data_IF_819785585543
#
_entry.id   IF_819785585543
#
_cell.length_a   1.000
_cell.length_b   1.000
_cell.length_c   1.000
_cell.angle_alpha   90.00
_cell.angle_beta   90.00
_cell.angle_gamma   90.00
#
_symmetry.space_group_name_H-M   'P 1'
#
loop_
_entity.id
_entity.type
_entity.pdbx_description
1 polymer ?
#
# COMPACT_ATOMS: atom_id res chain seq x y z
N UNK A 1 2.85 14.56 -13.97
CA UNK A 1 3.10 13.63 -15.51
C UNK A 1 2.78 12.20 -15.56
N UNK A 2 3.44 11.26 -14.51
CA UNK A 2 3.30 9.67 -14.00
C UNK A 2 1.70 9.24 -14.58
N UNK A 3 0.18 10.04 -14.37
CA UNK A 3 -0.85 9.32 -14.50
C UNK A 3 -1.31 8.75 -16.03
N UNK A 4 -0.71 9.72 -16.71
CA UNK A 4 -0.76 9.19 -18.16
C UNK A 4 -0.04 7.85 -18.64
N UNK A 5 1.29 7.89 -18.01
CA UNK A 5 2.20 6.27 -18.23
C UNK A 5 1.23 5.28 -17.94
N UNK A 6 0.63 5.71 -16.91
CA UNK A 6 0.03 4.75 -16.03
C UNK A 6 -1.49 4.31 -16.76
N UNK A 7 -2.08 5.24 -17.51
CA UNK A 7 -3.07 5.10 -17.59
C UNK A 7 -2.86 4.40 -19.16
N UNK A 8 -1.94 4.87 -19.66
CA UNK A 8 -1.60 4.03 -21.34
C UNK A 8 -1.13 2.55 -20.80
N UNK A 9 0.25 2.19 -19.74
CA UNK A 9 0.67 1.03 -19.90
C UNK A 9 -0.56 -0.15 -19.27
N UNK A 10 -1.79 0.47 -18.76
CA UNK A 10 -2.69 -0.05 -18.40
C UNK A 10 -3.32 -0.58 -19.51
N UNK A 11 -3.85 0.46 -20.31
CA UNK A 11 -5.20 0.18 -21.33
C UNK A 11 -4.08 -0.60 -22.71
N UNK A 12 -2.90 -0.21 -22.78
CA UNK A 12 -2.25 -1.53 -23.99
C UNK A 12 -2.14 -2.83 -23.32
N UNK A 13 -2.16 -2.93 -21.71
CA UNK A 13 -1.78 -4.54 -21.05
C UNK A 13 -3.78 -4.73 -21.54
N UNK A 14 -4.50 -4.22 -21.07
CA UNK A 14 -5.76 -4.63 -21.13
C UNK A 14 -6.59 -4.69 -22.61
N UNK A 15 -5.67 -4.29 -23.70
CA UNK A 15 -6.08 -4.96 -25.23
C UNK A 15 -5.38 -6.24 -25.38
N UNK A 16 -4.44 -7.04 -24.49
CA UNK A 16 -4.30 -8.40 -24.24
C UNK A 16 -4.93 -8.90 -22.89
N UNK A 17 -5.66 -8.88 -22.48
CA UNK A 17 -6.64 -9.29 -21.58
C UNK A 17 -6.99 -11.05 -21.80
N UNK A 18 -7.28 -11.71 -21.24
CA UNK A 18 -6.92 -13.29 -20.66
C UNK A 18 -8.58 -13.85 -20.96
N UNK A 19 -9.80 -12.70 -20.26
CA UNK A 19 -10.81 -12.91 -20.19
C UNK A 19 -11.65 -11.73 -20.55
N UNK A 20 -12.94 -11.50 -21.18
CA UNK A 20 -13.61 -10.13 -21.17
C UNK A 20 -14.67 -9.88 -19.97
N UNK A 21 -14.30 -9.14 -18.98
CA UNK A 21 -15.43 -9.36 -17.77
C UNK A 21 -16.00 -8.06 -17.65
N UNK A 22 -17.12 -8.40 -17.85
CA UNK A 22 -18.44 -7.41 -18.58
C UNK A 22 -18.55 -6.07 -17.32
N UNK A 23 -18.86 -4.88 -17.72
CA UNK A 23 -18.87 -3.55 -16.67
C UNK A 23 -19.63 -3.93 -15.70
N UNK A 24 -21.36 -3.99 -16.36
CA UNK A 24 -22.48 -4.44 -15.53
C UNK A 24 -22.57 -5.63 -14.51
N UNK A 25 -21.27 -6.64 -14.74
CA UNK A 25 -21.51 -7.69 -13.91
C UNK A 25 -20.58 -7.24 -12.11
N UNK A 26 -21.40 -7.75 -11.28
CA UNK A 26 -20.94 -7.39 -9.85
C UNK A 26 -19.75 -8.07 -9.41
N UNK A 27 -19.46 -9.11 -10.17
CA UNK A 27 -18.47 -10.22 -9.70
C UNK A 27 -17.20 -9.51 -10.12
N UNK A 28 -17.15 -8.63 -11.36
CA UNK A 28 -15.98 -7.58 -11.89
C UNK A 28 -15.88 -6.89 -10.59
N UNK A 29 -16.69 -5.71 -10.32
CA UNK A 29 -16.41 -5.26 -9.30
C UNK A 29 -16.07 -5.42 -8.49
N UNK A 30 -16.76 -6.47 -7.55
CA UNK A 30 -15.77 -7.47 -6.38
C UNK A 30 -14.30 -7.67 -7.01
N UNK A 31 -13.72 -8.42 -7.74
CA UNK A 31 -12.71 -8.84 -8.15
C UNK A 31 -12.02 -7.47 -8.45
N UNK A 32 -12.19 -6.23 -8.72
CA UNK A 32 -11.17 -5.22 -8.85
C UNK A 32 -11.58 -4.72 -7.64
N UNK A 33 -12.04 -4.87 -6.87
CA UNK A 33 -11.81 -4.51 -5.39
C UNK A 33 -11.25 -4.99 -4.57
N UNK A 34 -10.97 -6.05 -4.53
CA UNK A 34 -10.21 -7.52 -4.03
C UNK A 34 -8.47 -7.25 -4.66
N UNK A 35 -8.69 -7.23 -5.86
CA UNK A 35 -7.38 -6.95 -6.71
C UNK A 35 -6.44 -5.58 -6.31
N UNK A 36 -7.46 -4.36 -6.39
CA UNK A 36 -6.53 -3.09 -5.81
C UNK A 36 -5.90 -3.40 -4.43
N UNK A 37 -7.16 -3.87 -3.39
CA UNK A 37 -6.50 -4.13 -1.72
C UNK A 37 -5.66 -4.77 -2.14
N UNK A 38 -5.43 -6.43 -2.74
CA UNK A 38 -4.17 -7.21 -2.97
C UNK A 38 -2.83 -6.30 -3.28
N UNK A 39 -2.94 -5.51 -4.27
CA UNK A 39 -2.15 -4.79 -5.07
C UNK A 39 -1.33 -3.83 -4.05
N UNK A 40 -2.69 -2.93 -3.72
CA UNK A 40 -1.76 -2.15 -2.35
C UNK A 40 -1.33 -2.67 -1.01
N UNK A 41 -2.07 -3.60 -0.55
CA UNK A 41 -1.17 -4.62 -0.23
C UNK A 41 0.15 -4.93 -0.09
N UNK A 42 0.60 -5.55 -1.22
CA UNK A 42 1.87 -6.13 -2.03
C UNK A 42 2.48 -5.14 -1.78
N UNK A 43 2.70 -3.85 -2.37
CA UNK A 43 2.97 -2.68 -2.47
C UNK A 43 3.85 -2.12 -1.11
N UNK A 44 2.62 -2.06 -0.35
CA UNK A 44 2.83 -1.43 1.35
C UNK A 44 3.41 -2.52 2.21
N UNK A 45 3.54 -3.73 1.88
CA UNK A 45 4.37 -4.72 2.29
C UNK A 45 6.05 -4.49 2.29
N UNK A 46 6.06 -4.82 0.54
CA UNK A 46 7.38 -4.73 0.03
C UNK A 46 8.26 -3.62 0.65
N UNK A 47 7.65 -2.30 0.67
CA UNK A 47 8.23 -1.04 1.03
C UNK A 47 8.56 -1.09 2.21
N UNK A 48 7.97 -1.55 2.97
CA UNK A 48 8.41 -2.06 4.77
C UNK A 48 9.00 -3.02 4.71
N UNK A 49 9.20 -4.16 4.09
CA UNK A 49 10.37 -5.26 3.57
C UNK A 49 11.71 -4.85 3.65
N UNK A 50 13.06 -5.01 4.35
CA UNK A 50 13.96 -4.96 4.64
C UNK A 50 14.95 -6.29 3.89
N UNK A 51 14.30 -7.33 3.56
CA UNK A 51 14.79 -8.56 3.70
C UNK A 51 15.51 -8.78 1.85
N UNK A 52 15.42 -7.47 1.20
CA UNK A 52 16.16 -7.66 0.23
C UNK A 52 17.27 -7.09 0.05
N UNK A 53 17.86 -6.54 0.71
CA UNK A 53 19.17 -6.13 0.70
C UNK A 53 20.35 -7.50 1.22
N UNK A 54 21.23 -7.65 -0.13
CA UNK A 54 22.10 -8.61 0.06
C UNK A 54 23.43 -8.33 0.94
N UNK A 55 23.70 -9.07 1.91
CA UNK A 55 24.32 -8.83 3.47
C UNK A 55 25.53 -8.67 2.76
N UNK A 56 25.77 -9.68 1.65
CA UNK A 56 27.12 -9.59 0.75
C UNK A 56 28.13 -7.62 0.73
N UNK A 57 27.21 -7.11 0.55
CA UNK A 57 27.81 -5.69 0.16
C UNK A 57 27.44 -5.13 1.02
N UNK A 58 27.69 -4.92 2.24
CA UNK A 58 28.10 -4.69 3.88
C UNK A 58 29.90 -3.97 3.97
N UNK A 59 30.05 -3.58 2.87
CA UNK A 59 31.86 -3.79 2.86
C UNK A 59 32.55 -1.99 3.05
N UNK A 60 31.80 -1.44 2.61
CA UNK A 60 31.93 0.15 2.82
C UNK A 60 30.62 1.31 2.91
N UNK A 61 30.16 1.83 4.43
CA UNK A 61 28.82 2.69 4.01
C UNK A 61 28.22 2.41 5.37
N UNK A 62 28.36 2.58 6.74
CA UNK A 62 27.43 2.06 7.90
C UNK A 62 26.12 2.87 7.39
N UNK A 63 25.74 3.42 6.53
CA UNK A 63 24.39 3.96 6.25
C UNK A 63 23.32 3.45 5.08
N UNK A 64 23.93 2.24 4.61
CA UNK A 64 23.33 2.01 3.36
C UNK A 64 22.45 0.77 3.53
N UNK A 65 22.46 0.15 4.72
CA UNK A 65 20.52 -1.03 5.34
C UNK A 65 19.63 -0.55 4.86
N UNK A 66 19.23 1.22 4.11
CA UNK A 66 17.72 1.14 3.90
C UNK A 66 17.41 0.84 2.64
N UNK A 67 16.32 -0.43 2.42
CA UNK A 67 16.12 -0.41 0.87
C UNK A 67 15.03 0.78 0.23
N UNK A 68 15.60 0.57 -0.82
CA UNK A 68 14.97 1.67 -1.78
C UNK A 68 13.45 2.05 -1.56
N UNK A 69 12.65 0.59 -1.32
CA UNK A 69 11.25 0.77 -0.98
C UNK A 69 10.98 1.34 0.12
N UNK A 70 11.80 1.51 1.82
CA UNK A 70 11.80 2.14 2.37
C UNK A 70 12.18 3.87 2.23
N UNK A 71 13.39 4.05 1.51
CA UNK A 71 13.52 5.09 1.98
C UNK A 71 12.73 5.70 0.96
N UNK A 72 12.18 5.33 -0.05
CA UNK A 72 10.78 6.08 -0.60
C UNK A 72 9.41 6.16 0.58
N UNK A 73 9.23 5.05 1.03
CA UNK A 73 7.80 5.38 1.92
C UNK A 73 8.37 5.79 3.65
N UNK A 74 9.67 6.00 4.05
CA UNK A 74 9.94 6.47 5.13
C UNK A 74 9.72 8.36 5.29
N UNK A 75 9.52 8.98 4.14
CA UNK A 75 8.79 10.53 3.75
C UNK A 75 7.72 10.52 4.60
N UNK A 76 6.77 9.36 4.47
CA UNK A 76 5.53 8.92 5.11
C UNK A 76 5.36 8.95 6.45
N UNK A 77 6.14 8.10 7.18
CA UNK A 77 6.41 7.70 8.45
C UNK A 77 7.30 8.77 9.61
N UNK A 78 8.11 10.45 8.73
CA UNK A 78 8.89 10.64 9.26
C UNK A 78 8.07 11.93 9.75
N UNK A 79 6.61 11.90 10.16
CA UNK A 79 5.93 13.05 10.76
C UNK A 79 6.25 13.06 12.25
N UNK A 80 6.19 13.54 13.01
CA UNK A 80 6.32 13.67 14.61
C UNK A 80 5.30 13.84 14.97
N UNK A 81 4.16 14.49 14.11
CA UNK A 81 2.43 14.33 14.57
C UNK A 81 1.58 13.37 13.76
N UNK A 82 0.73 12.42 13.71
CA UNK A 82 0.03 11.74 13.43
C UNK A 82 -0.60 12.23 12.87
N UNK A 83 -1.59 13.01 11.68
CA UNK A 83 -2.64 13.33 11.33
C UNK A 83 -3.00 13.02 10.03
N UNK A 84 -4.22 13.28 9.31
CA UNK A 84 -4.43 13.86 7.74
C UNK A 84 -3.55 14.17 6.98
N UNK A 85 -2.44 15.14 7.36
CA UNK A 85 -1.80 15.19 6.60
C UNK A 85 -0.59 14.61 6.41
N UNK A 86 -0.44 13.72 7.15
CA UNK A 86 0.37 12.58 7.19
C UNK A 86 0.32 11.55 6.05
N UNK A 87 -1.07 11.93 5.63
CA UNK A 87 -1.47 10.52 4.13
C UNK A 87 -1.44 11.08 3.19
N UNK A 88 -0.92 12.62 3.32
CA UNK A 88 -0.54 13.17 1.65
C UNK A 88 0.95 13.01 1.61
N UNK A 89 1.94 12.90 2.55
CA UNK A 89 3.75 12.88 2.74
C UNK A 89 3.79 11.82 1.70
N UNK A 90 3.78 11.36 0.44
CA UNK A 90 3.64 10.71 -0.43
C UNK A 90 4.44 10.53 -1.21
N UNK A 91 5.95 9.41 -1.85
CA UNK A 91 6.93 9.32 -2.63
C UNK A 91 6.04 9.12 -3.71
N UNK A 92 6.69 10.12 -4.69
CA UNK A 92 6.42 9.94 -6.59
C UNK A 92 6.64 8.65 -6.65
N UNK A 93 7.99 8.18 -6.70
CA UNK A 93 8.71 6.72 -7.05
C UNK A 93 7.70 5.76 -6.66
N UNK A 94 7.18 5.59 -5.15
CA UNK A 94 6.34 4.94 -4.78
C UNK A 94 5.11 4.90 -5.45
N UNK A 95 5.10 5.82 -5.84
CA UNK A 95 3.35 5.33 -6.84
C UNK A 95 3.44 5.15 -7.97
N UNK A 96 4.76 5.24 -8.37
CA UNK A 96 5.36 4.72 -10.57
C UNK A 96 5.62 3.48 -9.96
N UNK A 97 6.18 2.57 -8.86
CA UNK A 97 6.57 1.41 -8.42
C UNK A 97 5.07 0.60 -7.73
N UNK A 98 4.03 1.21 -7.61
CA UNK A 98 2.95 0.74 -6.97
C UNK A 98 1.97 0.44 -8.40
N UNK A 99 2.18 0.79 -9.42
CA UNK A 99 1.35 0.47 -10.29
C UNK A 99 1.59 -0.45 -11.25
N UNK A 100 2.73 -0.90 -11.20
CA UNK A 100 2.99 -2.30 -11.27
C UNK A 100 2.41 -3.76 -10.89
N UNK A 101 1.77 -3.47 -9.85
CA UNK A 101 0.85 -4.36 -9.23
C UNK A 101 -0.48 -4.53 -9.34
N UNK A 102 -0.71 -3.37 -10.26
CA UNK A 102 -2.25 -3.17 -10.65
C UNK A 102 -1.99 -3.53 -12.10
N UNK A 103 -1.16 -4.37 -12.90
CA UNK A 103 -1.06 -4.68 -14.36
C UNK A 103 -1.79 -6.02 -14.33
N UNK A 104 -1.44 -6.69 -13.31
CA UNK A 104 -2.14 -8.12 -14.02
C UNK A 104 -3.86 -8.06 -13.73
N UNK A 105 -4.29 -7.12 -12.81
CA UNK A 105 -5.40 -6.74 -13.57
C UNK A 105 -6.05 -6.45 -14.72
N UNK A 106 -4.88 -5.56 -15.52
CA UNK A 106 -5.50 -5.25 -17.08
C UNK A 106 -5.53 -6.62 -17.93
N UNK A 107 -4.51 -7.59 -17.59
CA UNK A 107 -4.66 -8.82 -18.43
C UNK A 107 -5.55 -10.17 -18.00
N UNK A 108 -6.40 -10.04 -16.56
CA UNK A 108 -7.33 -10.74 -16.55
C UNK A 108 -8.18 -10.02 -16.77
N UNK A 109 -8.75 -8.90 -17.47
CA UNK A 109 -9.42 -8.40 -17.92
C UNK A 109 -10.83 -7.32 -16.93
N UNK A 110 -9.86 -6.66 -15.96
CA UNK A 110 -10.64 -5.90 -15.19
C UNK A 110 -10.67 -4.33 -16.10
N UNK A 111 -11.86 -3.96 -16.59
CA UNK A 111 -12.39 -2.78 -17.00
C UNK A 111 -11.93 -1.36 -15.96
N UNK A 112 -10.70 -0.50 -17.28
CA UNK A 112 -9.90 0.56 -16.72
C UNK A 112 -10.78 1.42 -15.80
N UNK A 113 -12.30 1.38 -16.25
CA UNK A 113 -13.19 2.37 -15.35
C UNK A 113 -13.07 2.28 -13.84
N UNK A 114 -13.66 0.90 -13.71
CA UNK A 114 -13.25 -0.21 -12.21
C UNK A 114 -12.41 -0.08 -11.71
N UNK A 115 -11.10 0.04 -12.27
CA UNK A 115 -9.73 -0.08 -11.33
C UNK A 115 -9.80 1.13 -11.06
N UNK A 116 -9.82 2.22 -11.95
CA UNK A 116 -9.56 3.34 -11.61
C UNK A 116 -10.97 4.24 -10.05
N UNK A 117 -11.91 3.95 -10.58
CA UNK A 117 -13.17 3.97 -9.10
C UNK A 117 -11.93 2.91 -8.06
N UNK A 118 -11.94 1.84 -7.81
CA UNK A 118 -11.16 1.15 -6.54
C UNK A 118 -10.42 1.58 -6.27
N UNK A 119 -9.32 1.69 -7.04
CA UNK A 119 -7.80 2.54 -6.44
C UNK A 119 -8.43 4.25 -5.83
N UNK A 120 -9.20 5.08 -6.25
CA UNK A 120 -9.69 6.07 -5.97
C UNK A 120 -10.40 6.16 -4.20
N UNK A 121 -11.38 4.74 -4.35
CA UNK A 121 -11.70 4.36 -2.93
C UNK A 121 -10.70 3.49 -1.89
N UNK A 122 -9.58 2.70 -2.49
CA UNK A 122 -8.66 3.06 -1.88
C UNK A 122 -7.59 3.69 -1.30
N UNK A 123 -7.53 5.15 -1.57
CA UNK A 123 -7.07 6.10 -1.41
C UNK A 123 -7.94 6.77 -0.55
N UNK A 124 -8.94 6.94 -0.54
CA UNK A 124 -10.15 7.48 0.34
C UNK A 124 -9.44 6.57 1.69
N UNK A 125 -9.66 5.25 1.69
CA UNK A 125 -9.57 4.77 2.71
C UNK A 125 -8.38 4.64 4.08
N UNK A 126 -7.34 4.77 3.11
CA UNK A 126 -5.67 5.08 3.14
C UNK A 126 -5.96 6.58 4.44
N UNK A 127 -6.43 7.81 3.21
CA UNK A 127 -6.39 8.73 3.55
C UNK A 127 -7.50 8.81 5.65
N UNK A 128 -8.61 8.39 5.35
CA UNK A 128 -9.06 8.22 6.50
C UNK A 128 -8.56 7.32 7.63
N UNK A 129 -7.71 6.47 7.39
CA UNK A 129 -7.52 6.11 8.64
C UNK A 129 -6.16 6.41 9.37
N UNK A 130 -5.61 7.54 8.52
CA UNK A 130 -4.62 8.54 9.05
C UNK A 130 -5.30 9.38 10.13
N UNK A 131 -6.11 9.24 11.14
CA UNK A 131 -7.20 9.79 11.86
C UNK A 131 -7.12 9.85 13.51
N UNK A 132 -6.32 10.40 14.62
CA UNK A 132 -6.56 10.31 15.50
C UNK A 132 -7.81 10.22 16.38
N UNK A 133 -8.57 10.76 15.95
CA UNK A 133 -10.12 11.00 15.84
C UNK A 133 -11.31 9.86 16.61
N UNK A 134 -10.87 8.97 15.73
CA UNK A 134 -11.41 7.91 16.01
C UNK A 134 -10.22 6.78 17.11
N UNK A 135 -10.74 6.56 18.14
CA UNK A 135 -9.94 5.56 19.22
C UNK A 135 -9.72 4.17 18.66
N UNK A 136 -11.25 3.40 18.59
CA UNK A 136 -11.47 2.50 18.32
C UNK A 136 -12.78 2.03 17.55
N UNK A 137 -12.77 0.64 16.68
CA UNK A 137 -13.82 0.68 15.69
C UNK A 137 -14.52 -0.86 16.41
N UNK A 138 -13.75 -1.48 17.82
CA UNK A 138 -14.37 -2.46 18.65
C UNK A 138 -14.36 -4.01 17.33
N UNK A 139 -15.39 -4.65 17.43
CA UNK A 139 -15.24 -6.29 16.60
C UNK A 139 -14.44 -5.56 15.40
N UNK A 140 -15.15 -4.94 14.76
CA UNK A 140 -14.57 -4.32 13.12
C UNK A 140 -12.76 -4.48 13.20
N UNK A 141 -12.40 -4.21 14.20
CA UNK A 141 -10.42 -4.57 13.97
C UNK A 141 -10.11 -5.65 13.75
N UNK A 142 -11.46 -6.72 14.08
CA UNK A 142 -10.80 -7.86 13.90
C UNK A 142 -10.69 -8.54 12.03
N UNK A 143 -10.98 -7.50 11.40
CA UNK A 143 -11.05 -7.81 9.82
C UNK A 143 -10.77 -6.69 9.14
N UNK A 144 -10.92 -5.19 9.52
CA UNK A 144 -10.22 -4.13 9.05
C UNK A 144 -8.85 -3.58 9.36
N UNK A 145 -8.31 -2.86 8.33
CA UNK A 145 -7.23 -2.21 9.02
C UNK A 145 -8.16 -0.88 9.59
N UNK A 146 -7.98 -0.15 10.75
CA UNK A 146 -8.36 0.67 11.23
C UNK A 146 -7.65 2.03 11.58
N UNK A 147 -8.06 2.72 12.12
CA UNK A 147 -7.49 4.05 12.60
C UNK A 147 -6.48 3.39 13.52
N UNK A 148 -6.78 2.91 14.66
CA UNK A 148 -5.77 2.21 15.50
C UNK A 148 -4.83 1.19 15.22
N UNK A 149 -5.15 0.35 14.79
CA UNK A 149 -3.76 -0.07 13.81
C UNK A 149 -3.02 0.78 12.91
N UNK A 150 -3.77 1.55 11.75
CA UNK A 150 -2.67 2.65 11.44
C UNK A 150 -2.05 3.71 12.56
N UNK A 151 -2.47 4.14 13.70
CA UNK A 151 -1.51 4.78 14.37
C UNK A 151 -0.69 3.99 15.19
N UNK A 152 -1.41 2.58 15.45
CA UNK A 152 0.29 1.73 15.97
C UNK A 152 1.35 1.21 14.90
N UNK A 153 0.77 1.52 13.54
CA UNK A 153 1.56 1.51 12.11
C UNK A 153 2.87 2.35 12.77
N UNK A 154 1.98 3.19 12.78
CA UNK A 154 3.43 4.85 12.79
C UNK A 154 3.62 4.90 13.99
N UNK A 155 3.09 5.03 15.12
CA UNK A 155 3.83 4.91 16.07
C UNK A 155 4.65 4.69 16.67
N UNK A 156 5.83 3.59 15.60
CA UNK A 156 6.88 2.51 16.17
C UNK A 156 7.76 3.19 16.52
N UNK A 157 8.14 4.77 16.30
CA UNK A 157 8.99 6.01 16.64
C UNK A 157 9.39 6.29 18.04
N UNK A 158 7.97 5.56 18.92
CA UNK A 158 8.48 6.38 20.46
C UNK A 158 8.81 5.05 21.28
N UNK A 159 9.16 3.82 21.16
CA UNK A 159 9.40 2.87 21.34
C UNK A 159 10.70 2.00 21.37
N UNK A 160 11.78 3.00 20.69
CA UNK A 160 13.25 2.13 21.12
C UNK A 160 13.66 2.87 22.30
N UNK A 161 13.36 2.67 23.47
CA UNK A 161 13.98 1.82 25.03
C UNK A 161 13.57 0.49 24.92
N UNK A 162 14.36 -0.15 25.24
CA UNK A 162 13.90 -1.80 25.48
C UNK A 162 13.49 -2.67 24.26
N UNK A 163 14.54 -2.77 23.77
CA UNK A 163 14.80 -4.32 23.37
C UNK A 163 13.43 -5.68 23.67
N UNK A 164 12.84 -5.60 22.99
CA UNK A 164 11.64 -7.16 22.74
C UNK A 164 10.72 -7.46 22.10
N UNK A 165 10.72 -6.29 21.48
CA UNK A 165 9.36 -6.05 19.91
C UNK A 165 9.66 -6.81 18.47
N UNK A 166 10.88 -7.19 18.14
CA UNK A 166 11.56 -7.09 17.27
C UNK A 166 11.31 -8.77 16.59
N UNK A 167 10.31 -10.01 17.22
CA UNK A 167 9.90 -11.35 16.74
C UNK A 167 8.73 -11.82 16.21
N UNK A 168 7.52 -10.50 16.96
CA UNK A 168 6.42 -11.40 16.77
C UNK A 168 4.96 -10.49 16.04
N UNK A 169 4.90 -10.34 15.07
CA UNK A 169 3.42 -9.11 14.86
C UNK A 169 4.00 -8.63 13.50
N UNK A 170 3.66 -9.52 12.16
CA UNK A 170 3.29 -9.28 11.17
C UNK A 170 1.99 -9.38 11.46
N UNK A 171 1.21 -8.10 11.14
CA UNK A 171 -0.15 -7.59 11.28
C UNK A 171 -0.50 -7.80 9.99
N UNK A 172 -1.20 -9.16 9.58
CA UNK A 172 -1.99 -9.68 8.57
C UNK A 172 -3.15 -8.87 8.90
N UNK A 173 -3.15 -7.91 8.28
CA UNK A 173 -4.80 -7.71 8.08
C UNK A 173 -5.46 -7.59 6.60
N UNK A 174 -6.56 -8.30 6.19
CA UNK A 174 -6.93 -9.18 4.72
C UNK A 174 -7.72 -8.13 4.17
N UNK A 175 -8.03 -6.93 4.49
CA UNK A 175 -8.74 -6.24 4.14
C UNK A 175 -8.31 -4.57 4.19
N UNK A 176 -8.41 -3.95 3.41
CA UNK A 176 -8.09 -2.66 3.14
C UNK A 176 -7.11 -1.95 4.16
N UNK A 177 -5.68 -3.09 3.57
CA UNK A 177 -4.27 -3.07 3.93
C UNK A 177 -3.95 -1.59 4.19
#
# INVERSE_FOLDING_TARGET
>A
MTRGVELVGYAWLYQRRLFDLDWNSSVTWWLAALGVDLGYYCVHRLVHDNSSVPQSASLCFDSAEVSIGWAAHQVHHSSEEYNLSTALRQSVFQKFFAFGFYLPLALIGVPLPAILVHMQFNLLYQFWIHTEVVSTLGPLELVLNTPSHHRVHHGQYLYNLHNTFLRHGQYHYILAS
#
